data_IF_757200362556
#
_entry.id   IF_757200362556
#
_cell.length_a   1.000
_cell.length_b   1.000
_cell.length_c   1.000
_cell.angle_alpha   90.00
_cell.angle_beta   90.00
_cell.angle_gamma   90.00
#
_symmetry.space_group_name_H-M   'P 1'
#
loop_
_entity.id
_entity.type
_entity.pdbx_description
1 polymer ?
#
# COMPACT_ATOMS: atom_id res chain seq x y z
N UNK A 1 2.12 -3.77 9.14
CA UNK A 1 1.07 -2.36 9.01
C UNK A 1 0.07 -3.22 8.87
N UNK A 2 -1.10 -2.62 9.26
CA UNK A 2 -2.38 -2.48 8.95
C UNK A 2 -3.05 -1.27 8.89
N UNK A 3 -4.24 -1.51 7.82
CA UNK A 3 -5.10 -0.49 7.38
C UNK A 3 -5.22 0.95 8.44
N UNK A 4 -5.18 0.81 9.98
CA UNK A 4 -5.61 1.70 10.47
C UNK A 4 -3.97 2.20 11.16
N UNK A 5 -2.96 1.78 10.69
CA UNK A 5 -1.61 2.44 10.67
C UNK A 5 -1.08 3.67 9.22
N UNK A 6 -1.84 3.00 8.53
CA UNK A 6 -1.58 3.60 6.95
C UNK A 6 -2.65 4.64 7.20
N UNK A 7 -3.83 4.74 7.56
CA UNK A 7 -5.02 5.67 7.80
C UNK A 7 -4.15 6.98 8.64
N UNK A 8 -3.60 6.68 9.81
CA UNK A 8 -3.29 7.53 10.58
C UNK A 8 -2.17 8.52 9.76
N UNK A 9 -1.28 7.60 9.46
CA UNK A 9 0.14 8.03 8.65
C UNK A 9 -0.23 9.11 7.58
N UNK A 10 -1.32 8.84 6.89
CA UNK A 10 -2.21 9.58 5.85
C UNK A 10 -1.89 10.88 6.37
N UNK A 11 -2.96 10.74 7.24
CA UNK A 11 -3.77 11.76 8.49
C UNK A 11 -2.61 12.87 8.73
N UNK A 12 -1.69 12.21 9.06
CA UNK A 12 -0.84 13.40 10.00
C UNK A 12 -0.08 13.86 8.78
N UNK A 13 0.75 12.83 8.17
CA UNK A 13 1.70 13.62 6.90
C UNK A 13 1.18 14.54 5.98
N UNK A 14 0.02 13.72 5.75
CA UNK A 14 -0.54 14.92 4.38
C UNK A 14 -1.50 16.32 5.52
N UNK A 15 -1.23 15.91 6.51
CA UNK A 15 -2.15 17.30 7.28
C UNK A 15 -3.71 17.58 7.48
N UNK A 16 -4.40 16.24 7.17
CA UNK A 16 -5.63 16.56 7.04
C UNK A 16 -6.65 16.07 8.07
N UNK A 17 -6.08 16.09 9.38
CA UNK A 17 -6.61 15.88 10.57
C UNK A 17 -7.45 17.04 11.20
N UNK A 18 -7.49 18.08 10.68
CA UNK A 18 -8.72 19.17 10.81
C UNK A 18 -9.73 19.22 9.87
N UNK A 19 -9.97 18.00 8.95
CA UNK A 19 -10.81 18.21 7.99
C UNK A 19 -12.16 17.39 8.78
N UNK A 20 -13.19 17.94 7.77
CA UNK A 20 -14.40 16.82 8.02
C UNK A 20 -14.00 15.45 7.86
N UNK A 21 -14.30 14.33 8.40
CA UNK A 21 -14.23 13.23 8.22
C UNK A 21 -14.76 12.23 6.92
N UNK A 22 -15.85 12.96 6.48
CA UNK A 22 -16.20 12.59 5.16
C UNK A 22 -14.61 13.15 3.94
N UNK A 23 -13.88 14.49 4.28
CA UNK A 23 -13.28 15.02 3.26
C UNK A 23 -11.90 14.27 3.72
N UNK A 24 -11.83 13.68 4.76
CA UNK A 24 -10.82 12.55 4.97
C UNK A 24 -10.70 11.30 4.52
N UNK A 25 -12.01 11.19 4.29
CA UNK A 25 -12.26 9.14 3.88
C UNK A 25 -11.88 9.66 2.42
N UNK A 26 -12.00 10.52 1.84
CA UNK A 26 -12.25 10.68 0.04
C UNK A 26 -10.65 10.98 -0.31
N UNK A 27 -9.82 11.76 0.46
CA UNK A 27 -8.64 11.93 0.52
C UNK A 27 -7.57 10.41 0.99
N UNK A 28 -8.14 9.96 1.57
CA UNK A 28 -7.16 8.83 2.13
C UNK A 28 -8.27 7.81 1.64
N UNK A 29 -9.42 7.71 1.03
CA UNK A 29 -9.26 6.69 -0.33
C UNK A 29 -8.28 6.88 -2.05
N UNK A 30 -8.18 8.07 -1.63
CA UNK A 30 -7.76 8.46 -3.66
C UNK A 30 -5.89 8.11 -2.90
N UNK A 31 -5.55 8.42 -2.12
CA UNK A 31 -4.05 8.17 -1.34
C UNK A 31 -4.04 6.21 -1.16
N UNK A 32 -4.97 5.40 -0.58
CA UNK A 32 -4.96 4.58 -0.27
C UNK A 32 -5.05 3.45 -1.90
N UNK A 33 -5.37 4.01 -2.77
CA UNK A 33 -5.27 3.47 -4.32
C UNK A 33 -4.08 3.77 -4.65
N UNK A 34 -3.63 5.05 -5.20
CA UNK A 34 -2.28 5.07 -4.90
C UNK A 34 -1.14 4.76 -4.96
N UNK A 35 -1.30 3.89 -3.02
CA UNK A 35 -0.31 3.37 -2.57
C UNK A 35 -0.43 2.28 -3.08
N UNK A 36 -1.63 1.30 -2.55
CA UNK A 36 -2.11 0.25 -3.42
C UNK A 36 -1.65 -0.37 -4.85
N UNK A 37 -1.55 0.69 -5.49
CA UNK A 37 -0.80 0.33 -7.09
C UNK A 37 0.54 0.67 -6.64
N UNK A 38 1.31 1.27 -6.13
CA UNK A 38 2.71 1.26 -5.82
C UNK A 38 3.06 0.09 -5.49
N UNK A 39 2.64 -0.49 -4.27
CA UNK A 39 3.09 -1.43 -3.67
C UNK A 39 2.77 -2.39 -4.65
N UNK A 40 1.85 -2.79 -5.51
CA UNK A 40 1.60 -4.42 -6.24
C UNK A 40 3.15 -3.78 -7.31
N UNK A 41 3.31 -2.50 -7.91
CA UNK A 41 4.53 -2.61 -9.21
C UNK A 41 5.82 -2.83 -8.37
N UNK A 42 6.09 -2.41 -6.80
CA UNK A 42 7.50 -2.85 -6.20
C UNK A 42 7.31 -4.24 -5.84
N UNK A 43 5.94 -4.62 -5.40
CA UNK A 43 6.37 -6.22 -4.75
C UNK A 43 6.50 -7.01 -6.24
N UNK A 44 5.92 -6.45 -7.54
CA UNK A 44 6.02 -7.44 -8.77
C UNK A 44 7.44 -7.19 -9.13
N UNK A 45 8.49 -6.36 -8.87
CA UNK A 45 9.56 -6.15 -8.90
C UNK A 45 10.74 -7.08 -8.39
N UNK A 46 9.81 -7.21 -6.92
CA UNK A 46 10.41 -7.78 -5.61
C UNK A 46 10.44 -9.79 -6.21
N UNK A 47 8.74 -9.88 -7.10
CA UNK A 47 9.22 -10.69 -7.15
C UNK A 47 9.41 -11.49 -8.00
N UNK A 48 10.29 -13.04 -8.15
CA UNK A 48 10.56 -13.85 -9.37
C UNK A 48 10.18 -14.07 -10.05
N UNK A 49 9.99 -13.93 -11.15
CA UNK A 49 8.83 -14.00 -13.02
C UNK A 49 8.07 -15.45 -12.73
N UNK A 50 8.57 -16.60 -12.11
CA UNK A 50 8.01 -17.83 -11.85
C UNK A 50 7.08 -17.53 -10.37
N UNK A 51 6.82 -16.56 -10.12
CA UNK A 51 6.01 -16.01 -9.38
C UNK A 51 4.62 -15.00 -9.50
N UNK A 52 5.34 -14.69 -10.24
CA UNK A 52 4.56 -13.18 -11.03
C UNK A 52 3.05 -13.97 -11.19
N UNK A 53 2.86 -15.06 -11.41
CA UNK A 53 1.01 -15.60 -12.06
C UNK A 53 0.94 -16.25 -11.06
N UNK A 54 1.50 -17.01 -9.76
CA UNK A 54 0.71 -17.43 -8.69
C UNK A 54 -0.11 -15.87 -8.08
N UNK A 55 0.81 -14.76 -8.29
CA UNK A 55 0.38 -13.37 -7.57
C UNK A 55 -0.52 -13.07 -7.67
N UNK A 56 -0.89 -13.06 -9.51
CA UNK A 56 -1.85 -12.72 -9.95
C UNK A 56 -3.14 -13.79 -9.82
N UNK A 57 -2.99 -14.77 -9.62
CA UNK A 57 -4.18 -15.38 -9.28
C UNK A 57 -5.06 -15.65 -8.11
N UNK A 58 -3.53 -15.62 -7.14
CA UNK A 58 -4.01 -15.03 -5.51
C UNK A 58 -4.73 -13.92 -5.45
N UNK A 59 -3.45 -12.66 -6.12
CA UNK A 59 -4.71 -11.72 -5.53
C UNK A 59 -5.78 -11.17 -6.51
N UNK A 60 -6.43 -12.31 -7.28
CA UNK A 60 -7.38 -12.01 -7.82
C UNK A 60 -8.85 -12.59 -7.19
N UNK A 61 -8.74 -13.88 -6.30
CA UNK A 61 -9.28 -14.36 -5.41
C UNK A 61 -9.78 -12.91 -4.23
N UNK A 62 -8.88 -11.79 -4.06
CA UNK A 62 -9.37 -10.86 -2.83
C UNK A 62 -9.36 -11.37 -1.63
N UNK A 63 -8.51 -12.71 -1.22
CA UNK A 63 -8.01 -12.89 -0.30
C UNK A 63 -7.22 -12.37 0.46
N UNK A 64 -7.11 -11.21 0.97
CA UNK A 64 -6.06 -10.59 1.73
C UNK A 64 -4.99 -11.68 2.30
N UNK A 65 -5.32 -12.46 3.04
CA UNK A 65 -5.23 -12.91 3.83
C UNK A 65 -3.71 -14.16 2.69
N UNK A 66 -4.35 -14.48 2.11
CA UNK A 66 -3.32 -15.86 0.95
C UNK A 66 -2.54 -14.75 0.38
N UNK A 67 -3.09 -13.27 -0.07
CA UNK A 67 -2.06 -12.52 -0.73
C UNK A 67 -0.95 -12.14 0.24
N UNK A 68 -1.40 -12.12 1.71
CA UNK A 68 -0.12 -11.66 2.65
C UNK A 68 0.69 -12.83 3.14
N UNK A 69 0.34 -13.92 3.31
CA UNK A 69 1.36 -15.31 3.76
C UNK A 69 1.72 -15.50 1.83
N UNK A 70 1.42 -14.99 0.85
CA UNK A 70 2.01 -16.27 -0.60
C UNK A 70 3.77 -14.75 -0.31
N UNK A 71 2.79 -13.18 -0.37
CA UNK A 71 4.08 -12.31 -0.28
C UNK A 71 5.10 -12.70 0.80
N UNK A 72 4.90 -12.74 2.01
CA UNK A 72 5.41 -13.00 3.27
C UNK A 72 6.63 -14.06 2.65
N UNK A 73 6.47 -15.36 2.09
CA UNK A 73 7.52 -16.44 1.58
C UNK A 73 8.03 -15.94 0.91
N UNK A 74 7.44 -15.34 -0.06
CA UNK A 74 8.56 -14.48 -1.65
C UNK A 74 9.26 -13.35 -1.81
N UNK A 75 9.16 -12.36 -0.26
CA UNK A 75 9.38 -11.05 -0.19
C UNK A 75 9.72 -11.34 1.48
N UNK A 76 10.69 -11.39 2.14
CA UNK A 76 11.17 -11.57 3.33
C UNK A 76 11.04 -10.33 4.37
N UNK A 77 11.30 -8.85 3.86
CA UNK A 77 11.27 -7.89 4.15
C UNK A 77 9.97 -7.20 3.87
N UNK A 78 8.66 -7.37 3.34
CA UNK A 78 7.34 -7.29 2.97
C UNK A 78 6.78 -6.31 3.96
N UNK A 79 6.98 -6.15 5.12
CA UNK A 79 6.32 -5.04 6.16
C UNK A 79 7.32 -3.81 6.25
N UNK A 80 8.82 -3.36 6.07
CA UNK A 80 9.39 -2.98 5.88
C UNK A 80 9.21 -2.06 4.38
N UNK A 81 8.79 -2.71 3.26
CA UNK A 81 8.77 -2.20 2.02
C UNK A 81 7.48 -1.95 1.82
N UNK A 82 6.79 -2.01 2.30
CA UNK A 82 5.35 -1.37 3.16
C UNK A 82 5.19 -0.24 3.31
N UNK A 83 5.90 0.21 4.53
CA UNK A 83 6.22 1.09 5.51
C UNK A 83 6.92 1.97 4.67
N UNK A 84 7.93 1.74 3.72
CA UNK A 84 8.74 2.39 2.60
C UNK A 84 8.08 3.37 1.47
N UNK A 85 7.34 2.47 0.72
CA UNK A 85 6.64 2.52 -0.11
C UNK A 85 5.49 3.15 0.13
N UNK A 86 4.73 3.05 1.30
CA UNK A 86 3.72 4.32 1.86
C UNK A 86 4.16 5.52 2.16
N UNK A 87 5.12 5.41 2.85
CA UNK A 87 6.27 7.07 2.90
C UNK A 87 6.26 7.38 1.97
N UNK A 88 7.07 7.09 0.73
CA UNK A 88 7.75 7.25 -0.42
C UNK A 88 6.70 7.82 -1.33
N UNK A 89 5.22 7.24 -1.41
CA UNK A 89 4.22 7.51 -2.21
C UNK A 89 3.62 8.96 -1.48
N UNK A 90 3.65 8.79 0.08
CA UNK A 90 3.14 10.18 0.68
C UNK A 90 3.94 11.23 0.56
N UNK A 91 5.36 11.33 0.63
CA UNK A 91 6.13 12.21 -0.09
C UNK A 91 6.01 12.49 -1.76
N UNK A 92 5.84 11.73 -2.17
CA UNK A 92 5.80 11.54 -3.78
C UNK A 92 4.50 12.87 -4.12
N UNK A 93 3.35 12.62 -3.61
CA UNK A 93 2.18 13.08 -3.62
C UNK A 93 1.87 14.47 -3.12
N UNK A 94 3.22 14.50 -1.97
CA UNK A 94 3.53 16.19 -1.18
C UNK A 94 4.15 17.11 -1.85
N UNK A 95 5.24 16.32 -2.74
CA UNK A 95 5.94 17.08 -3.93
C UNK A 95 5.38 17.68 -5.27
N UNK A 96 3.94 17.14 -5.77
CA UNK A 96 3.32 16.66 -6.95
C UNK A 96 2.22 18.10 -6.66
N UNK A 97 2.24 18.32 -5.50
CA UNK A 97 1.08 19.55 -5.49
C UNK A 97 1.46 20.71 -4.99
#
# INVERSE_FOLDING_TARGET
MDNQEIRELIIKEIGIAGLPEDAQNEIIGKLGEIILKSLTVTIFEKLPEEARAEFEEVSAEGDYELVQKFLAQHVPDLPALMAEEVKKTLQDFKEQE
#
